data_IF_012074898790
#
_entry.id   IF_012074898790
#
_cell.length_a   1.000
_cell.length_b   1.000
_cell.length_c   1.000
_cell.angle_alpha   90.00
_cell.angle_beta   90.00
_cell.angle_gamma   90.00
#
_symmetry.space_group_name_H-M   'P 1'
#
loop_
_entity.id
_entity.type
_entity.pdbx_description
1 polymer ?
#
# COMPACT_ATOMS: atom_id res chain seq x y z
N UNK A 1 -6.97 3.28 9.98
CA UNK A 1 -6.55 4.02 8.89
C UNK A 1 -5.47 3.16 8.25
N UNK A 2 -5.98 2.53 6.93
CA UNK A 2 -5.39 2.26 5.70
C UNK A 2 -4.22 3.33 5.47
N UNK A 3 -2.72 2.90 4.84
CA UNK A 3 -2.02 4.01 4.59
C UNK A 3 -1.27 3.63 3.83
N UNK A 4 -0.59 2.82 3.69
CA UNK A 4 -0.04 2.09 2.27
C UNK A 4 0.16 0.64 1.96
N UNK A 5 0.58 -0.15 0.53
CA UNK A 5 0.77 -0.90 0.76
C UNK A 5 1.99 -1.71 1.21
N UNK A 6 2.69 -2.86 1.63
CA UNK A 6 3.35 -3.29 1.96
C UNK A 6 4.24 -3.66 0.49
N UNK A 7 5.47 -3.23 0.77
CA UNK A 7 6.07 -3.23 -0.97
C UNK A 7 7.35 -4.75 -0.21
N UNK A 8 7.60 -5.55 -0.50
CA UNK A 8 8.91 -6.33 -0.21
C UNK A 8 10.12 -5.75 -0.68
N UNK A 9 10.78 -6.49 0.96
CA UNK A 9 12.55 -5.79 0.79
C UNK A 9 12.86 -7.13 0.98
N UNK A 10 14.09 -6.96 0.77
CA UNK A 10 15.16 -8.02 0.67
C UNK A 10 15.27 -8.97 1.79
N UNK A 11 14.75 -8.61 2.74
CA UNK A 11 14.40 -9.88 4.32
C UNK A 11 13.80 -10.70 3.64
N UNK A 12 12.61 -10.52 2.95
CA UNK A 12 11.54 -11.74 2.33
C UNK A 12 12.36 -13.17 1.86
N UNK A 13 13.51 -12.72 0.91
CA UNK A 13 14.50 -13.63 0.35
C UNK A 13 15.43 -14.25 1.22
N UNK A 14 15.87 -13.40 2.42
CA UNK A 14 16.35 -14.31 3.36
C UNK A 14 15.32 -15.23 4.45
N UNK A 15 14.48 -15.06 4.59
CA UNK A 15 13.17 -15.58 5.53
C UNK A 15 13.00 -17.15 4.69
N UNK A 16 12.73 -16.62 3.49
CA UNK A 16 12.66 -17.88 2.34
C UNK A 16 13.42 -18.59 2.00
N UNK A 17 15.10 -18.26 1.94
CA UNK A 17 15.95 -19.22 1.55
C UNK A 17 15.41 -18.67 0.00
N UNK A 18 15.00 -18.14 -0.90
CA UNK A 18 14.46 -17.74 -1.96
C UNK A 18 14.27 -16.46 -2.80
N UNK A 19 16.04 -15.88 -3.19
CA UNK A 19 15.94 -14.49 -3.60
C UNK A 19 14.93 -14.03 -4.53
N UNK A 20 14.63 -14.90 -5.65
CA UNK A 20 13.36 -14.56 -6.31
C UNK A 20 11.92 -14.03 -5.99
N UNK A 21 11.71 -14.48 -4.97
CA UNK A 21 10.49 -14.88 -3.96
C UNK A 21 9.91 -12.74 -3.56
N UNK A 22 11.29 -11.82 -3.76
CA UNK A 22 10.67 -10.68 -3.83
C UNK A 22 10.20 -10.50 -4.72
N UNK A 23 10.81 -10.32 -5.81
CA UNK A 23 10.20 -10.39 -7.28
C UNK A 23 8.75 -10.90 -7.51
N UNK A 24 8.44 -12.02 -7.52
CA UNK A 24 7.17 -13.07 -7.40
C UNK A 24 5.99 -12.31 -6.28
N UNK A 25 6.84 -11.96 -4.90
CA UNK A 25 5.52 -11.47 -4.18
C UNK A 25 5.09 -9.81 -4.77
N UNK A 26 5.89 -9.13 -5.37
CA UNK A 26 5.65 -7.76 -6.29
C UNK A 26 4.54 -7.67 -7.02
N UNK A 27 4.79 -9.42 -7.73
CA UNK A 27 4.23 -9.43 -9.61
C UNK A 27 2.92 -9.80 -9.09
N UNK A 28 2.87 -10.33 -7.63
CA UNK A 28 1.20 -11.10 -7.21
C UNK A 28 0.57 -10.35 -6.82
N UNK A 29 0.78 -8.95 -6.58
CA UNK A 29 0.09 -8.08 -6.53
C UNK A 29 -0.37 -7.91 -5.09
N UNK A 30 -0.05 -9.12 -4.10
CA UNK A 30 -0.84 -10.06 -2.70
C UNK A 30 -0.06 -9.18 -1.82
N UNK A 31 0.13 -7.80 -1.75
CA UNK A 31 1.33 -6.90 -0.66
C UNK A 31 1.05 -7.31 0.52
N UNK A 32 -0.74 -7.31 0.69
CA UNK A 32 -0.63 -6.27 2.27
C UNK A 32 -0.47 -5.23 2.35
N UNK A 33 -0.94 -4.38 3.72
CA UNK A 33 -0.96 -2.89 3.82
C UNK A 33 -1.19 -3.00 5.10
N UNK A 34 -0.43 -1.64 5.25
CA UNK A 34 -0.10 -0.77 6.46
C UNK A 34 -1.32 -0.08 7.02
N UNK A 35 -1.52 -0.11 8.40
CA UNK A 35 -2.50 0.78 9.26
C UNK A 35 -1.68 1.93 9.86
N UNK A 36 -2.01 3.15 10.15
CA UNK A 36 -1.66 3.89 11.17
C UNK A 36 -2.55 3.67 12.45
N UNK A 37 -1.96 3.64 13.96
CA UNK A 37 -3.01 3.88 15.08
C UNK A 37 -3.39 5.30 14.71
N UNK A 38 -4.62 5.24 15.30
CA UNK A 38 -5.54 6.20 15.11
C UNK A 38 -5.75 6.62 16.74
N UNK A 39 -6.14 5.75 17.27
CA UNK A 39 -6.29 5.78 19.07
C UNK A 39 -5.71 4.56 19.26
N UNK A 40 -5.03 4.50 20.21
CA UNK A 40 -4.77 3.23 21.39
C UNK A 40 -5.15 2.76 21.82
N UNK A 41 -5.64 1.35 22.34
CA UNK A 41 -6.02 0.53 22.84
C UNK A 41 -5.91 -0.77 22.61
N UNK A 42 -6.52 -1.71 23.47
CA UNK A 42 -6.13 -3.05 23.34
C UNK A 42 -6.87 -3.91 22.15
N UNK A 43 -6.77 -4.86 21.99
CA UNK A 43 -6.65 -5.95 20.79
C UNK A 43 -5.56 -6.99 21.24
N UNK A 44 -7.42 -8.38 20.59
CA UNK A 44 -6.98 -9.69 20.69
C UNK A 44 -6.91 -10.22 19.84
N UNK A 45 -6.63 -11.56 20.18
CA UNK A 45 -6.81 -12.73 18.64
C UNK A 45 -8.26 -12.89 18.57
N UNK A 46 -9.38 -12.98 17.92
CA UNK A 46 -10.41 -13.12 17.59
C UNK A 46 -11.67 -12.21 17.83
N UNK A 47 -10.77 -10.74 17.83
CA UNK A 47 -11.92 -9.43 17.77
C UNK A 47 -12.01 -9.19 16.38
N UNK A 48 -13.67 -9.06 16.15
CA UNK A 48 -13.82 -8.59 14.93
C UNK A 48 -12.92 -7.09 14.34
N UNK A 49 -12.70 -7.17 12.94
CA UNK A 49 -12.06 -5.93 11.98
C UNK A 49 -13.79 -5.36 11.41
N UNK A 50 -14.31 -4.34 11.91
CA UNK A 50 -15.50 -3.18 11.08
C UNK A 50 -14.94 -1.92 10.54
N UNK A 51 -15.49 -2.08 9.39
CA UNK A 51 -15.36 -0.56 8.49
C UNK A 51 -16.42 0.25 8.78
N UNK A 52 -15.57 1.58 9.57
CA UNK A 52 -16.25 1.98 9.88
C UNK A 52 -16.47 3.56 9.13
N UNK A 53 -15.31 3.80 7.93
CA UNK A 53 -15.41 4.49 7.20
C UNK A 53 -14.94 4.31 5.96
N UNK A 54 -15.20 4.71 4.92
CA UNK A 54 -14.53 4.45 3.15
C UNK A 54 -14.29 5.37 2.69
N UNK A 55 -12.98 6.40 2.01
CA UNK A 55 -12.59 7.51 1.69
C UNK A 55 -13.78 7.23 -0.25
N UNK A 56 -14.40 8.19 -0.19
CA UNK A 56 -14.53 8.17 -1.38
C UNK A 56 -14.03 8.74 -2.43
N UNK A 57 -12.51 8.58 -2.58
CA UNK A 57 -11.94 8.60 -3.39
C UNK A 57 -11.51 7.35 -4.50
N UNK A 58 -12.30 6.10 -3.69
CA UNK A 58 -12.08 4.79 -3.70
C UNK A 58 -10.87 4.19 -4.02
N UNK A 59 -9.94 4.88 -3.98
CA UNK A 59 -8.40 4.12 -4.21
C UNK A 59 -8.02 3.45 -3.30
N UNK A 60 -7.55 2.11 -4.31
CA UNK A 60 -7.42 1.17 -3.68
C UNK A 60 -6.24 0.50 -3.23
N UNK A 61 -5.51 -0.03 -2.15
CA UNK A 61 -4.21 -0.47 -2.38
C UNK A 61 -3.64 -1.14 -3.59
N UNK A 62 -4.31 -1.58 -4.25
CA UNK A 62 -4.20 -2.37 -5.47
C UNK A 62 -3.62 -1.27 -6.47
N UNK A 63 -4.43 -0.31 -6.44
CA UNK A 63 -3.81 1.31 -7.43
C UNK A 63 -2.81 1.82 -7.39
N UNK A 64 -2.54 1.46 -5.77
CA UNK A 64 -1.05 1.83 -5.16
C UNK A 64 -0.10 1.37 -6.00
N UNK A 65 -0.04 0.04 -5.28
CA UNK A 65 0.64 -0.95 -5.91
C UNK A 65 1.07 -0.75 -7.25
N UNK A 66 -0.19 -0.72 -8.06
CA UNK A 66 -0.20 -0.71 -9.77
C UNK A 66 0.59 0.49 -10.13
N UNK A 67 0.34 1.72 -9.45
CA UNK A 67 1.15 2.83 -9.64
C UNK A 67 2.77 2.46 -9.91
N UNK A 68 2.88 2.21 -8.55
CA UNK A 68 4.56 1.71 -8.51
C UNK A 68 5.36 1.03 -9.14
N UNK A 69 4.60 -0.29 -9.26
CA UNK A 69 4.98 -0.80 -10.29
C UNK A 69 4.95 -0.20 -11.61
N UNK A 70 4.59 0.49 -12.14
CA UNK A 70 4.30 1.30 -13.51
C UNK A 70 3.91 0.37 -14.68
N UNK A 71 2.96 -0.49 -14.54
CA UNK A 71 2.27 -1.18 -14.95
C UNK A 71 1.30 -0.86 -16.16
N UNK A 72 0.68 0.52 -15.99
CA UNK A 72 -0.23 1.07 -16.65
C UNK A 72 0.17 3.10 -16.38
N UNK A 73 0.47 3.57 -17.89
CA UNK A 73 0.09 4.86 -17.62
C UNK A 73 -1.11 5.37 -17.41
N UNK A 74 -1.34 5.44 -15.96
CA UNK A 74 -2.92 6.25 -15.71
C UNK A 74 -2.59 7.94 -14.92
N UNK A 75 -2.66 8.48 -15.66
CA UNK A 75 -2.36 10.10 -15.24
C UNK A 75 -3.26 10.37 -14.42
N UNK A 76 -4.66 10.54 -14.24
CA UNK A 76 -5.39 10.59 -13.71
C UNK A 76 -5.87 10.11 -12.31
N UNK A 77 -5.22 8.61 -12.18
CA UNK A 77 -4.82 7.66 -10.78
C UNK A 77 -3.81 8.05 -10.15
N UNK A 78 -2.45 8.64 -10.99
CA UNK A 78 -1.81 9.36 -10.33
C UNK A 78 -1.97 11.18 -9.54
N UNK A 79 -2.52 11.46 -10.18
CA UNK A 79 -2.68 12.65 -10.02
C UNK A 79 -3.52 12.90 -8.13
N UNK A 80 -4.37 11.86 -8.56
CA UNK A 80 -5.68 11.47 -7.23
C UNK A 80 -5.00 10.86 -6.34
N UNK A 81 -3.79 9.92 -6.85
CA UNK A 81 -2.91 9.18 -5.54
C UNK A 81 -2.04 10.17 -5.04
N UNK A 82 -1.74 11.00 -5.96
CA UNK A 82 -0.44 12.29 -4.77
C UNK A 82 -1.07 13.18 -4.16
N UNK A 83 -2.44 13.25 -4.57
CA UNK A 83 -3.47 13.99 -3.24
C UNK A 83 -3.77 13.34 -1.86
N UNK A 84 -3.89 12.15 -1.94
CA UNK A 84 -4.33 11.07 -0.94
C UNK A 84 -3.87 11.25 0.36
N UNK A 85 -4.59 11.86 1.45
CA UNK A 85 -3.88 12.65 2.34
C UNK A 85 -3.62 11.00 3.45
N UNK A 86 -4.67 9.86 3.18
CA UNK A 86 -4.17 8.86 3.91
C UNK A 86 -2.95 8.30 3.08
N UNK A 87 -2.43 8.67 1.98
CA UNK A 87 -0.95 8.08 2.03
C UNK A 87 0.15 9.24 2.50
N UNK A 88 1.64 8.09 3.06
CA UNK A 88 2.19 8.70 3.59
C UNK A 88 3.01 10.36 2.57
N UNK A 89 3.42 11.10 3.59
CA UNK A 89 4.42 12.65 2.27
C UNK A 89 5.52 12.09 1.53
N UNK A 90 6.32 10.58 1.75
CA UNK A 90 7.03 9.79 1.14
C UNK A 90 6.45 9.35 -0.15
N UNK A 91 5.14 9.09 0.07
CA UNK A 91 4.61 8.56 -1.45
C UNK A 91 3.68 9.50 -2.47
N UNK A 92 3.07 10.48 -1.45
CA UNK A 92 3.12 11.43 -2.59
C UNK A 92 3.97 12.40 -3.43
N UNK A 93 5.01 12.48 -2.64
CA UNK A 93 6.66 13.46 -3.26
C UNK A 93 6.70 12.31 -4.16
N UNK A 94 6.81 11.29 -3.97
CA UNK A 94 7.52 9.65 -5.01
C UNK A 94 6.35 9.96 -6.32
N UNK A 95 5.02 10.08 -6.43
CA UNK A 95 3.66 10.38 -7.27
C UNK A 95 4.47 11.84 -7.89
N UNK A 96 4.18 12.70 -6.85
CA UNK A 96 4.69 13.86 -7.55
C UNK A 96 5.67 14.35 -8.71
N UNK A 97 6.59 13.42 -8.18
CA UNK A 97 7.50 13.40 -9.12
C UNK A 97 7.72 12.11 -10.33
N UNK A 98 6.32 11.94 -10.89
CA UNK A 98 6.18 11.34 -11.98
C UNK A 98 5.15 11.79 -12.61
N UNK A 99 4.83 12.94 -12.61
CA UNK A 99 4.18 14.01 -13.80
C UNK A 99 5.48 14.29 -14.70
#
# INVERSE_FOLDING_TARGET
MVTQPRLPCYKLGIRFEKPDIVKQFLASRRTGFYFRVLQEGEVGAGDTLELVNRDDNNITVANITQLYMREEHNPELLYRAAQLEALPKSWRDYFNALF
#
